data_IF_254809001194
#
_entry.id   IF_254809001194
#
_cell.length_a   1.000
_cell.length_b   1.000
_cell.length_c   1.000
_cell.angle_alpha   90.00
_cell.angle_beta   90.00
_cell.angle_gamma   90.00
#
_symmetry.space_group_name_H-M   'P 1'
#
loop_
_entity.id
_entity.type
_entity.pdbx_description
1 polymer ?
#
# COMPACT_ATOMS: atom_id res chain seq x y z
N UNK A 1 -4.12 -21.31 -32.48
CA UNK A 1 -3.43 -21.96 -30.83
C UNK A 1 -2.33 -20.97 -30.53
N UNK A 2 -2.44 -20.56 -29.41
CA UNK A 2 -3.42 -20.15 -28.42
C UNK A 2 -2.64 -19.04 -27.51
N UNK A 3 -3.62 -17.89 -27.66
CA UNK A 3 -3.25 -16.60 -27.40
C UNK A 3 -3.06 -17.14 -24.82
N UNK A 4 -2.38 -17.93 -24.69
CA UNK A 4 -2.54 -18.31 -23.14
C UNK A 4 -1.55 -17.19 -22.54
N UNK A 5 -1.04 -16.30 -22.67
CA UNK A 5 -0.08 -15.35 -22.05
C UNK A 5 -1.42 -14.40 -21.35
N UNK A 6 -2.26 -14.05 -22.09
CA UNK A 6 -3.07 -12.64 -21.88
C UNK A 6 -4.26 -13.27 -20.64
N UNK A 7 -4.55 -14.51 -20.44
CA UNK A 7 -5.41 -14.66 -18.99
C UNK A 7 -4.75 -15.25 -17.67
N UNK A 8 -3.56 -15.11 -17.96
CA UNK A 8 -3.03 -15.78 -16.80
C UNK A 8 -2.72 -14.24 -15.75
N UNK A 9 -2.58 -12.93 -16.29
CA UNK A 9 -2.24 -11.50 -16.24
C UNK A 9 -3.66 -11.31 -15.69
N UNK A 10 -4.52 -11.67 -16.16
CA UNK A 10 -6.03 -10.66 -15.64
C UNK A 10 -6.34 -11.75 -14.80
N UNK A 11 -5.89 -13.30 -13.94
CA UNK A 11 -6.13 -14.02 -12.78
C UNK A 11 -5.04 -13.56 -11.68
N UNK A 12 -3.95 -13.12 -11.83
CA UNK A 12 -3.02 -12.20 -11.05
C UNK A 12 -3.92 -10.83 -10.30
N UNK A 13 -5.00 -10.81 -10.79
CA UNK A 13 -5.63 -9.41 -10.18
C UNK A 13 -7.31 -9.60 -9.95
N UNK A 14 -7.65 -10.75 -10.06
CA UNK A 14 -9.41 -11.21 -9.96
C UNK A 14 -8.88 -11.70 -7.71
N UNK A 15 -9.82 -11.01 -7.04
CA UNK A 15 -9.79 -11.45 -5.38
C UNK A 15 -10.60 -12.58 -5.67
N UNK A 16 -10.43 -13.61 -4.91
CA UNK A 16 -11.06 -15.08 -4.78
C UNK A 16 -12.50 -14.68 -3.72
N UNK A 17 -12.79 -15.61 -3.56
CA UNK A 17 -14.19 -15.48 -2.52
C UNK A 17 -13.75 -15.08 -0.79
N UNK A 18 -12.69 -15.90 -0.60
CA UNK A 18 -12.04 -15.80 0.78
C UNK A 18 -11.25 -14.12 1.16
N UNK A 19 -10.69 -13.86 -0.36
CA UNK A 19 -9.88 -12.44 0.39
C UNK A 19 -11.08 -11.53 0.12
N UNK A 20 -12.18 -11.43 -0.31
CA UNK A 20 -13.15 -10.14 -0.79
C UNK A 20 -14.18 -10.29 0.81
N UNK A 21 -13.97 -11.94 1.41
CA UNK A 21 -15.36 -12.41 2.56
C UNK A 21 -14.12 -11.86 3.91
N UNK A 22 -12.93 -12.01 3.98
CA UNK A 22 -11.78 -11.80 4.88
C UNK A 22 -11.95 -10.41 4.75
N UNK A 23 -11.66 -9.46 3.98
CA UNK A 23 -11.41 -7.90 3.83
C UNK A 23 -12.85 -7.57 4.35
N UNK A 24 -13.89 -7.88 4.12
CA UNK A 24 -15.35 -6.92 4.17
C UNK A 24 -15.41 -7.27 5.66
N UNK A 25 -15.05 -8.30 6.77
CA UNK A 25 -14.62 -7.98 8.09
C UNK A 25 -13.78 -7.50 8.49
N UNK A 26 -12.56 -7.22 7.99
CA UNK A 26 -11.44 -6.78 8.31
C UNK A 26 -11.97 -5.08 8.01
N UNK A 27 -12.38 -4.06 7.40
CA UNK A 27 -12.82 -3.02 7.26
C UNK A 27 -14.12 -2.92 8.31
N UNK A 28 -14.62 -3.93 8.92
CA UNK A 28 -16.13 -3.82 9.67
C UNK A 28 -15.43 -3.18 11.25
N UNK A 29 -14.05 -3.85 11.37
CA UNK A 29 -13.43 -3.44 12.77
C UNK A 29 -12.33 -4.58 13.04
N UNK A 30 -12.02 -5.60 12.55
CA UNK A 30 -10.69 -6.60 12.68
C UNK A 30 -9.38 -6.02 12.46
N UNK A 31 -9.84 -5.01 12.11
CA UNK A 31 -8.27 -4.19 12.13
C UNK A 31 -8.24 -3.72 13.20
N UNK A 32 -8.97 -3.13 13.78
CA UNK A 32 -8.54 -2.57 15.51
C UNK A 32 -8.03 -3.95 16.22
N UNK A 33 -8.43 -5.00 16.07
CA UNK A 33 -7.65 -6.20 17.25
C UNK A 33 -6.04 -5.85 17.24
N UNK A 34 -5.81 -6.06 18.66
CA UNK A 34 -4.36 -5.18 18.87
C UNK A 34 -3.53 -6.85 18.42
N UNK A 35 -3.50 -7.94 18.06
CA UNK A 35 -2.82 -9.08 17.62
C UNK A 35 -2.52 -8.75 16.57
N UNK A 36 -3.50 -8.40 15.44
CA UNK A 36 -3.81 -8.02 14.02
C UNK A 36 -2.85 -6.80 13.73
N UNK A 37 -3.31 -5.92 14.47
CA UNK A 37 -2.12 -4.49 14.48
C UNK A 37 -0.62 -4.37 14.61
N UNK A 38 -0.80 -5.68 15.55
CA UNK A 38 1.44 -6.04 15.74
C UNK A 38 1.51 -6.85 14.85
N UNK A 39 1.04 -7.64 14.12
CA UNK A 39 1.26 -8.33 12.85
C UNK A 39 1.70 -7.75 11.49
N UNK A 40 0.40 -6.88 11.84
CA UNK A 40 0.47 -5.95 10.49
C UNK A 40 1.91 -5.03 10.62
N UNK A 41 1.89 -4.43 11.38
CA UNK A 41 3.41 -3.51 11.63
C UNK A 41 4.58 -4.30 11.83
N UNK A 42 4.50 -5.62 12.46
CA UNK A 42 6.13 -6.82 12.06
C UNK A 42 6.11 -6.85 10.85
N UNK A 43 5.22 -6.74 9.64
CA UNK A 43 5.55 -7.81 8.65
C UNK A 43 4.84 -6.56 7.45
N UNK A 44 5.00 -5.09 8.31
CA UNK A 44 5.23 -3.83 7.28
C UNK A 44 3.84 -3.83 6.34
N UNK A 45 2.34 -4.21 6.85
CA UNK A 45 0.99 -4.00 6.34
C UNK A 45 1.15 -5.58 5.13
N UNK A 46 0.43 -5.44 4.43
CA UNK A 46 -0.28 -6.24 3.76
C UNK A 46 0.77 -6.69 2.25
N UNK A 47 1.11 -7.62 1.98
CA UNK A 47 1.64 -7.79 0.73
C UNK A 47 1.20 -6.85 -0.43
N UNK A 48 2.04 -6.93 -1.61
CA UNK A 48 1.39 -5.99 -2.71
C UNK A 48 0.33 -6.36 -3.36
N UNK A 49 -0.18 -7.81 -2.99
CA UNK A 49 -1.89 -8.11 -3.31
C UNK A 49 -2.48 -7.94 -2.78
N UNK A 50 -2.41 -8.30 -1.42
CA UNK A 50 -3.28 -7.92 -0.06
C UNK A 50 -3.47 -6.62 0.02
N UNK A 51 -2.54 -5.50 -0.10
CA UNK A 51 -2.39 -4.03 0.11
C UNK A 51 -3.80 -3.83 -1.12
N UNK A 52 -3.37 -4.07 -2.41
CA UNK A 52 -4.10 -3.32 -3.65
C UNK A 52 -5.68 -4.30 -3.10
N UNK A 53 -5.97 -5.18 -2.64
CA UNK A 53 -6.98 -6.09 -2.42
C UNK A 53 -7.75 -5.39 -1.44
N UNK A 54 -6.69 -5.00 0.08
CA UNK A 54 -7.26 -4.22 1.12
C UNK A 54 -8.17 -2.83 0.36
N UNK A 55 -7.51 -2.06 -0.36
CA UNK A 55 -7.96 -0.95 -1.07
C UNK A 55 -8.97 -0.90 -1.71
N UNK A 56 -9.40 -1.72 -3.02
CA UNK A 56 -10.12 -2.43 -3.70
C UNK A 56 -11.54 -2.70 -2.65
N UNK A 57 -11.33 -3.25 -2.21
CA UNK A 57 -12.72 -3.81 -1.38
C UNK A 57 -12.92 -2.42 -0.56
N UNK A 58 -12.36 -2.18 0.65
CA UNK A 58 -12.71 -0.50 0.90
C UNK A 58 -12.87 0.46 0.52
N UNK A 59 -12.41 0.68 -0.74
CA UNK A 59 -13.30 1.49 -2.05
C UNK A 59 -14.76 1.13 -2.58
N UNK A 60 -15.09 -0.39 -2.66
CA UNK A 60 -15.97 -0.47 -3.09
C UNK A 60 -17.20 -0.56 -1.91
N UNK A 61 -16.97 -0.86 -0.85
CA UNK A 61 -17.75 -0.75 0.22
C UNK A 61 -18.21 0.82 1.09
N UNK A 62 -16.76 1.40 1.17
CA UNK A 62 -16.56 2.66 1.75
C UNK A 62 -16.52 3.70 0.79
N UNK A 63 -16.90 3.92 -0.26
CA UNK A 63 -15.87 5.11 -1.20
C UNK A 63 -15.47 6.67 -0.91
N UNK A 64 -16.12 6.73 0.19
CA UNK A 64 -16.33 8.18 1.04
C UNK A 64 -15.34 7.95 2.54
N UNK A 65 -14.83 7.08 2.34
CA UNK A 65 -14.35 6.69 4.06
C UNK A 65 -13.31 5.34 3.97
N UNK A 66 -12.34 5.48 2.99
CA UNK A 66 -11.22 4.72 2.78
C UNK A 66 -10.28 4.86 4.07
N UNK A 67 -10.72 4.68 5.58
CA UNK A 67 -10.30 5.38 6.68
C UNK A 67 -9.53 3.98 7.33
N UNK A 68 -9.30 2.63 6.86
CA UNK A 68 -8.58 1.57 7.37
C UNK A 68 -7.00 1.63 6.72
N UNK A 69 -7.28 1.81 5.45
CA UNK A 69 -6.25 1.56 4.98
C UNK A 69 -5.31 3.12 4.97
N UNK A 70 -6.20 4.32 5.50
CA UNK A 70 -5.32 5.44 5.67
C UNK A 70 -4.72 5.18 6.73
N UNK A 71 -5.20 4.78 8.28
CA UNK A 71 -4.64 4.44 9.52
C UNK A 71 -3.42 3.38 9.04
N UNK A 72 -3.99 2.36 8.92
CA UNK A 72 -2.42 1.38 8.37
C UNK A 72 -1.77 2.23 8.04
N UNK A 73 -1.69 2.57 6.62
CA UNK A 73 -0.30 3.23 6.16
C UNK A 73 -0.22 4.50 6.27
N UNK A 74 -0.72 5.38 7.40
CA UNK A 74 -0.04 6.16 7.59
C UNK A 74 0.89 5.87 9.27
N UNK A 75 0.25 4.94 10.10
CA UNK A 75 1.25 4.54 11.16
C UNK A 75 2.79 3.56 10.17
N UNK A 76 2.48 2.84 9.05
CA UNK A 76 3.88 2.20 8.60
C UNK A 76 4.50 3.71 8.06
N UNK A 77 3.76 4.56 6.95
CA UNK A 77 4.75 5.54 7.04
C UNK A 77 5.53 6.27 8.06
N UNK A 78 4.97 6.35 9.11
CA UNK A 78 5.31 7.11 10.27
C UNK A 78 6.61 6.21 10.64
N UNK A 79 6.46 4.55 10.67
CA UNK A 79 7.55 4.32 10.82
C UNK A 79 8.69 3.99 10.42
N UNK A 80 8.20 4.92 8.72
CA UNK A 80 9.49 4.53 7.53
C UNK A 80 10.12 5.68 7.49
N UNK A 81 9.61 7.19 8.10
CA UNK A 81 10.16 7.90 8.57
C UNK A 81 11.15 7.83 9.70
N UNK A 82 10.80 7.41 10.82
CA UNK A 82 11.63 7.47 11.94
C UNK A 82 13.03 6.39 11.61
N UNK A 83 12.57 5.47 10.69
CA UNK A 83 13.60 4.24 10.51
C UNK A 83 14.96 5.23 9.69
N UNK A 84 14.32 6.34 8.71
CA UNK A 84 15.10 6.58 7.23
C UNK A 84 15.82 8.10 8.01
N UNK A 85 15.32 8.73 9.41
CA UNK A 85 15.62 9.83 9.72
C UNK A 85 17.36 9.64 9.95
N UNK A 86 17.87 10.45 9.53
CA UNK A 86 19.47 10.97 9.51
C UNK A 86 19.60 12.09 10.55
N UNK A 87 18.87 12.43 11.02
CA UNK A 87 19.23 13.74 12.00
C UNK A 87 19.72 12.96 13.62
N UNK A 88 20.51 13.31 14.04
CA UNK A 88 20.84 13.56 16.02
C UNK A 88 21.66 12.17 15.79
N UNK A 89 20.83 11.04 16.86
CA UNK A 89 21.36 9.89 17.23
C UNK A 89 20.66 9.07 15.68
N UNK A 90 20.13 9.03 15.08
CA UNK A 90 19.77 8.49 14.19
C UNK A 90 20.61 8.61 12.90
N UNK A 91 20.99 9.63 13.01
CA UNK A 91 22.13 9.48 11.44
C UNK A 91 23.56 8.89 12.26
N UNK A 92 23.79 8.69 12.77
CA UNK A 92 24.55 7.21 13.30
C UNK A 92 24.56 5.49 13.45
N UNK A 93 22.79 5.89 13.22
CA UNK A 93 22.67 4.53 12.54
C UNK A 93 23.17 3.40 11.28
N UNK A 94 24.47 3.08 10.91
CA UNK A 94 24.76 1.83 10.15
C UNK A 94 23.71 1.89 9.22
N UNK A 95 24.02 1.76 8.09
CA UNK A 95 22.82 1.48 6.59
C UNK A 95 22.51 0.41 7.32
N UNK A 96 23.10 -0.87 7.45
CA UNK A 96 22.73 -2.48 7.68
C UNK A 96 21.85 -2.89 8.45
N UNK A 97 21.55 -1.90 9.66
CA UNK A 97 20.58 -1.57 10.66
C UNK A 97 19.25 -0.83 9.90
N UNK A 98 18.92 0.26 8.99
CA UNK A 98 18.16 0.77 8.60
C UNK A 98 17.85 -0.45 7.62
N UNK A 99 18.38 -0.89 7.03
CA UNK A 99 18.17 -2.08 5.96
C UNK A 99 17.38 -3.42 6.99
N UNK A 100 17.92 -3.22 7.87
CA UNK A 100 17.44 -4.68 9.15
C UNK A 100 15.61 -4.10 9.58
N UNK A 101 15.64 -2.94 9.98
CA UNK A 101 14.26 -2.57 10.59
C UNK A 101 13.27 -2.62 8.99
N UNK A 102 13.68 -2.55 7.84
CA UNK A 102 12.70 -1.98 6.89
C UNK A 102 12.49 -3.23 6.40
N UNK A 103 12.66 -4.54 6.30
CA UNK A 103 12.62 -5.88 6.24
C UNK A 103 11.65 -6.30 7.02
N UNK A 104 10.39 -7.07 6.26
CA UNK A 104 9.59 -7.63 6.88
C UNK A 104 10.56 -9.02 7.18
N UNK A 105 9.28 -9.85 8.38
CA UNK A 105 10.00 -10.30 9.31
C UNK A 105 8.85 -11.79 9.11
N UNK A 106 7.90 -11.53 8.17
CA UNK A 106 7.35 -12.84 7.96
C UNK A 106 6.60 -12.57 6.39
N UNK A 107 5.41 -13.51 6.47
CA UNK A 107 3.86 -13.67 5.73
C UNK A 107 3.15 -12.23 6.00
N UNK A 108 2.83 -11.50 5.02
CA UNK A 108 1.42 -10.72 5.43
C UNK A 108 0.65 -11.54 6.23
N UNK A 109 -0.05 -10.65 6.97
CA UNK A 109 -1.35 -11.44 7.77
C UNK A 109 -2.25 -12.52 6.88
N UNK A 110 -3.03 -11.67 5.95
CA UNK A 110 -4.11 -13.00 5.11
C UNK A 110 -3.04 -14.28 4.55
N UNK A 111 -1.58 -13.73 4.25
CA UNK A 111 -0.78 -14.84 3.90
C UNK A 111 -0.79 -15.82 4.56
N UNK A 112 -0.59 -15.56 5.88
CA UNK A 112 0.00 -16.22 6.86
C UNK A 112 -1.40 -17.28 7.47
N UNK A 113 -3.05 -16.24 7.28
CA UNK A 113 -4.25 -16.99 7.62
C UNK A 113 -4.76 -17.90 5.71
N UNK A 114 -3.16 -17.96 4.75
CA UNK A 114 -3.83 -18.71 3.51
C UNK A 114 -4.87 -18.21 2.92
N UNK A 115 -5.50 -17.00 2.88
CA UNK A 115 -6.05 -15.97 2.14
C UNK A 115 -5.18 -15.68 0.73
N UNK A 116 -5.38 -16.86 -0.20
CA UNK A 116 -4.86 -16.36 -1.64
C UNK A 116 -5.78 -16.51 -2.63
N UNK A 117 -5.23 -16.43 -3.89
CA UNK A 117 -6.55 -16.05 -5.47
C UNK A 117 -7.19 -17.24 -5.68
N UNK A 118 -7.71 -18.46 -4.70
CA UNK A 118 -7.69 -19.81 -5.10
C UNK A 118 -8.82 -19.46 -3.45
N UNK A 119 -8.45 -18.99 -2.29
CA UNK A 119 -9.50 -19.04 -1.50
C UNK A 119 -11.24 -18.55 -1.55
N UNK A 120 -11.55 -19.92 -0.64
CA UNK A 120 -12.96 -20.26 -0.94
C UNK A 120 -13.81 -19.13 0.48
N UNK A 121 -14.98 -18.86 0.29
CA UNK A 121 -15.90 -17.98 1.08
C UNK A 121 -17.09 -18.88 0.66
N UNK A 122 -18.28 -18.80 2.18
CA UNK A 122 -19.82 -18.85 1.76
C UNK A 122 -20.27 -17.49 1.88
N UNK A 123 -19.47 -16.22 1.31
CA UNK A 123 -19.96 -15.08 1.04
C UNK A 123 -21.21 -14.82 0.03
N UNK A 124 -22.16 -14.11 0.43
CA UNK A 124 -23.39 -13.70 -0.46
C UNK A 124 -23.05 -13.48 -1.84
N UNK A 125 -23.59 -13.93 -2.85
CA UNK A 125 -22.88 -13.39 -4.54
C UNK A 125 -22.73 -11.82 -4.77
N UNK A 126 -24.06 -10.68 -3.92
CA UNK A 126 -23.99 -9.67 -4.05
C UNK A 126 -22.83 -8.78 -3.27
N UNK A 127 -22.22 -9.24 -2.32
CA UNK A 127 -21.01 -9.02 -1.72
C UNK A 127 -19.33 -9.42 -2.45
N UNK A 128 -19.63 -10.04 -3.02
CA UNK A 128 -18.36 -11.16 -3.90
C UNK A 128 -18.16 -10.13 -4.99
N UNK A 129 -19.39 -9.43 -5.71
CA UNK A 129 -19.27 -9.15 -6.89
C UNK A 129 -18.82 -7.34 -6.44
N UNK A 130 -19.45 -7.27 -5.57
CA UNK A 130 -19.28 -5.33 -4.98
C UNK A 130 -17.65 -5.49 -4.65
N UNK A 131 -17.41 -6.47 -3.70
CA UNK A 131 -15.86 -6.24 -3.24
C UNK A 131 -14.77 -6.52 -4.37
N UNK A 132 -15.54 -6.79 -5.09
CA UNK A 132 -14.67 -7.12 -6.64
C UNK A 132 -14.51 -6.00 -7.52
N UNK A 133 -15.50 -4.88 -7.46
CA UNK A 133 -15.64 -3.73 -8.30
C UNK A 133 -14.74 -2.80 -8.02
N UNK A 134 -13.88 -2.42 -9.15
CA UNK A 134 -12.49 -1.77 -8.98
C UNK A 134 -13.07 -0.36 -9.29
N UNK A 135 -14.18 -0.29 -9.21
CA UNK A 135 -14.32 1.10 -10.32
C UNK A 135 -14.37 2.20 -9.87
N UNK A 136 -14.36 2.48 -8.26
CA UNK A 136 -14.19 3.45 -6.97
C UNK A 136 -12.75 3.22 -7.33
N UNK A 137 -11.99 2.08 -6.82
CA UNK A 137 -10.88 2.46 -6.77
C UNK A 137 -10.11 2.57 -7.83
N UNK A 138 -10.28 2.56 -8.69
CA UNK A 138 -9.94 3.48 -10.04
C UNK A 138 -10.19 4.76 -10.14
N UNK A 139 -11.09 5.53 -10.09
CA UNK A 139 -12.13 6.55 -9.57
C UNK A 139 -10.55 7.13 -9.07
N UNK A 140 -10.64 6.65 -7.84
CA UNK A 140 -9.66 7.37 -6.66
C UNK A 140 -8.24 7.49 -7.13
N UNK A 141 -8.08 6.51 -8.18
CA UNK A 141 -6.26 6.44 -8.58
C UNK A 141 -6.34 7.63 -9.71
N UNK A 142 -7.08 7.85 -10.29
CA UNK A 142 -7.01 8.66 -11.88
C UNK A 142 -7.50 9.88 -11.00
N UNK A 143 -8.37 10.45 -10.40
CA UNK A 143 -8.95 11.71 -9.63
C UNK A 143 -7.55 12.65 -8.73
N UNK A 144 -6.90 11.31 -8.57
CA UNK A 144 -6.22 11.76 -7.12
C UNK A 144 -4.33 11.35 -7.30
N UNK A 145 -4.18 11.62 -9.11
CA UNK A 145 -2.59 11.19 -9.91
C UNK A 145 -1.52 11.82 -9.15
N UNK A 146 -1.99 13.22 -9.10
CA UNK A 146 -0.95 14.09 -8.20
C UNK A 146 -0.27 14.14 -7.29
N UNK A 147 -1.01 13.16 -6.81
CA UNK A 147 -0.10 12.97 -5.06
C UNK A 147 0.24 11.55 -4.77
N UNK A 148 0.33 10.66 -5.62
CA UNK A 148 0.67 8.93 -6.43
C UNK A 148 1.85 9.34 -7.26
N UNK A 149 1.46 9.94 -8.44
CA UNK A 149 3.01 9.40 -9.64
C UNK A 149 4.22 9.80 -9.24
N UNK A 150 4.56 11.01 -8.85
CA UNK A 150 6.01 11.41 -8.40
C UNK A 150 6.40 10.56 -7.21
N UNK A 151 5.83 9.41 -6.58
CA UNK A 151 6.43 9.13 -5.66
C UNK A 151 6.25 7.11 -6.47
N UNK A 152 6.01 7.00 -7.78
CA UNK A 152 5.85 5.52 -8.03
C UNK A 152 7.45 5.19 -8.17
N UNK A 153 8.04 4.28 -8.01
CA UNK A 153 9.24 3.83 -7.62
C UNK A 153 9.56 3.42 -9.32
N UNK A 154 10.92 3.89 -9.62
CA UNK A 154 11.91 3.78 -11.04
C UNK A 154 12.05 2.50 -11.17
N UNK A 155 12.76 1.93 -10.19
CA UNK A 155 12.89 0.13 -10.65
C UNK A 155 11.64 -0.68 -10.67
N UNK A 156 10.35 -0.15 -10.28
CA UNK A 156 9.21 -0.86 -10.54
C UNK A 156 8.76 -0.54 -12.07
N UNK A 157 8.95 0.33 -12.63
CA UNK A 157 8.40 0.88 -13.86
C UNK A 157 9.62 0.66 -14.53
N UNK A 158 10.55 0.22 -14.63
CA UNK A 158 12.20 -0.09 -15.30
C UNK A 158 12.77 1.17 -15.99
N UNK A 159 12.11 2.07 -15.05
CA UNK A 159 12.59 3.39 -15.57
C UNK A 159 13.96 4.15 -14.88
N UNK A 160 14.76 4.70 -15.31
CA UNK A 160 15.56 5.13 -14.52
C UNK A 160 15.34 6.46 -13.48
N UNK A 161 15.42 6.62 -12.18
CA UNK A 161 15.14 7.34 -11.31
C UNK A 161 15.15 7.40 -9.93
N UNK A 162 15.57 8.22 -8.76
CA UNK A 162 15.92 8.16 -7.67
C UNK A 162 14.54 7.34 -6.54
N UNK A 163 13.25 7.49 -6.69
CA UNK A 163 12.55 7.14 -6.04
C UNK A 163 12.63 5.74 -5.84
N UNK A 164 12.20 5.17 -4.84
CA UNK A 164 12.22 3.55 -4.19
C UNK A 164 11.24 3.16 -3.43
N UNK A 165 10.46 2.11 -4.01
CA UNK A 165 9.04 1.68 -2.91
C UNK A 165 10.65 0.88 -1.86
N UNK A 166 9.64 0.26 -0.55
CA UNK A 166 10.63 -0.06 0.39
C UNK A 166 11.54 -1.30 0.24
N UNK A 167 10.56 -2.39 -1.21
CA UNK A 167 11.53 -3.50 -1.41
C UNK A 167 12.96 -3.38 -2.33
N UNK A 168 12.56 -2.41 -3.07
CA UNK A 168 13.58 -1.64 -3.90
C UNK A 168 14.82 -1.10 -3.02
N UNK A 169 14.53 -0.26 -2.29
CA UNK A 169 15.44 0.60 -1.74
C UNK A 169 15.77 -0.51 -0.14
N UNK A 170 15.53 -1.96 0.45
CA UNK A 170 16.21 -2.51 1.02
C UNK A 170 17.63 -3.50 0.16
N UNK A 171 16.97 -3.51 -1.03
CA UNK A 171 17.81 -4.02 -2.32
C UNK A 171 18.63 -3.17 -2.15
N UNK A 172 18.71 -1.75 -2.77
CA UNK A 172 19.66 -1.27 -3.02
C UNK A 172 20.72 -0.83 -1.70
N UNK A 173 20.17 -0.70 -0.54
CA UNK A 173 20.91 -0.59 0.58
C UNK A 173 22.20 -1.92 0.70
N UNK A 174 21.51 -3.11 0.60
CA UNK A 174 21.91 -4.45 0.41
C UNK A 174 23.29 -4.72 -0.52
N UNK A 175 23.80 -3.31 -1.67
CA UNK A 175 23.85 -3.61 -2.80
C UNK A 175 25.26 -2.36 -2.66
N UNK A 176 24.90 -1.71 -1.73
CA UNK A 176 25.76 -0.33 -1.59
C UNK A 176 25.69 0.40 -2.54
N UNK A 177 24.58 0.52 -2.89
CA UNK A 177 23.54 1.68 -3.95
C UNK A 177 22.79 2.69 -3.16
N UNK A 178 22.92 3.01 -2.23
CA UNK A 178 22.50 4.32 -1.74
C UNK A 178 22.44 4.96 -2.03
N UNK A 179 21.38 4.89 -3.08
CA UNK A 179 20.39 6.64 -3.54
C UNK A 179 20.54 7.35 -2.22
N UNK A 180 21.24 8.41 -1.58
CA UNK A 180 21.47 9.58 -0.50
C UNK A 180 20.38 8.52 0.24
N UNK A 181 19.84 8.07 1.44
CA UNK A 181 19.35 7.86 2.42
C UNK A 181 18.28 9.43 2.79
N UNK A 182 19.02 10.26 2.69
CA UNK A 182 18.09 11.40 3.08
C UNK A 182 17.65 11.83 1.56
N UNK A 183 17.36 11.77 0.64
CA UNK A 183 16.69 11.82 -0.59
C UNK A 183 15.69 10.92 -0.64
N UNK A 184 15.44 9.76 -0.28
CA UNK A 184 14.68 8.70 0.33
C UNK A 184 13.93 9.35 1.40
N UNK A 185 14.40 9.56 2.52
CA UNK A 185 13.73 10.17 3.81
C UNK A 185 12.51 11.30 3.66
N UNK A 186 13.15 11.95 2.09
CA UNK A 186 12.17 13.15 2.22
C UNK A 186 10.85 12.64 0.86
N UNK A 187 11.36 12.06 0.58
CA UNK A 187 10.10 11.38 -0.31
C UNK A 187 8.89 10.62 0.51
N UNK A 188 9.75 9.89 1.52
CA UNK A 188 8.67 9.09 3.00
C UNK A 188 7.93 10.21 3.57
N UNK A 189 8.90 11.12 3.97
CA UNK A 189 8.41 12.50 4.32
C UNK A 189 7.31 13.16 3.77
N UNK A 190 7.50 13.07 2.67
CA UNK A 190 6.38 13.95 1.56
C UNK A 190 4.67 12.82 2.16
N UNK A 191 5.10 11.49 1.43
CA UNK A 191 4.20 10.56 1.54
C UNK A 191 3.42 10.97 3.13
N UNK A 192 4.20 10.76 4.13
CA UNK A 192 3.22 10.55 5.06
C UNK A 192 3.02 11.94 5.88
N UNK A 193 3.08 13.01 5.11
CA UNK A 193 2.54 14.75 5.61
C UNK A 193 1.60 14.67 4.95
N UNK A 194 1.21 14.70 3.42
CA UNK A 194 0.19 14.21 2.91
C UNK A 194 -0.90 13.46 3.39
N UNK A 195 -0.81 12.26 3.57
CA UNK A 195 -1.38 11.08 4.19
C UNK A 195 -1.92 11.66 5.27
N UNK A 196 -1.51 12.43 6.26
CA UNK A 196 -1.99 12.97 7.56
C UNK A 196 -2.82 13.85 7.43
N UNK A 197 -2.76 15.04 6.41
CA UNK A 197 -3.72 15.66 5.93
C UNK A 197 -4.45 15.02 5.56
N UNK A 198 -5.07 14.04 4.94
CA UNK A 198 -6.17 13.15 4.12
C UNK A 198 -7.01 12.53 5.56
N UNK A 199 -5.80 11.94 6.62
CA UNK A 199 -6.48 11.35 7.55
C UNK A 199 -6.95 12.22 9.01
N UNK A 200 -6.90 13.63 8.82
CA UNK A 200 -7.71 14.60 9.44
C UNK A 200 -8.74 14.71 9.06
N UNK A 201 -8.72 15.03 7.57
CA UNK A 201 -10.17 15.56 7.02
C UNK A 201 -11.58 14.42 7.48
N UNK A 202 -10.91 13.36 8.03
CA UNK A 202 -12.30 12.56 8.89
C UNK A 202 -12.36 12.94 9.83
N UNK A 203 -11.87 13.88 10.66
CA UNK A 203 -12.35 14.88 11.47
C UNK A 203 -13.72 15.68 11.15
N UNK A 204 -14.68 16.32 11.69
CA UNK A 204 -15.43 16.60 11.42
C UNK A 204 -15.36 17.94 11.64
N UNK A 205 -14.06 18.94 12.11
CA UNK A 205 -13.74 20.21 11.97
C UNK A 205 -12.65 20.30 10.94
N UNK A 206 -12.25 19.32 10.29
CA UNK A 206 -11.11 19.32 9.23
C UNK A 206 -11.67 18.76 7.95
N UNK A 207 -13.54 18.63 7.67
CA UNK A 207 -13.74 17.72 6.74
C UNK A 207 -13.44 18.92 5.43
N UNK A 208 -13.66 17.93 4.22
CA UNK A 208 -13.10 18.91 2.90
C UNK A 208 -12.19 19.86 3.09
N UNK A 209 -11.14 19.43 4.09
CA UNK A 209 -9.62 20.23 3.80
C UNK A 209 -8.27 19.92 3.14
N UNK A 210 -8.44 18.33 3.07
CA UNK A 210 -7.67 17.28 2.09
C UNK A 210 -7.96 18.07 0.72
N UNK A 211 -6.55 17.74 0.12
CA UNK A 211 -6.25 17.86 -1.35
C UNK A 211 -6.42 17.03 -2.43
N UNK A 212 -5.94 16.45 -3.54
CA UNK A 212 -6.06 15.37 -4.26
C UNK A 212 -4.79 15.08 -4.09
N UNK A 213 -3.46 15.70 -3.73
CA UNK A 213 -2.38 15.21 -3.35
C UNK A 213 -2.80 14.45 -1.75
N UNK A 214 -3.15 15.05 -1.13
CA UNK A 214 -3.18 14.26 -0.09
C UNK A 214 -3.92 13.01 0.33
N UNK A 215 -5.19 13.37 -0.55
CA UNK A 215 -5.28 11.61 -1.04
C UNK A 215 -5.05 10.49 -1.75
N UNK A 216 -4.08 11.17 -2.70
CA UNK A 216 -2.91 10.23 -3.32
C UNK A 216 -2.38 9.64 -2.76
N UNK A 217 -1.68 10.55 -1.83
CA UNK A 217 -0.24 10.01 -1.02
C UNK A 217 -1.09 8.38 -0.12
N UNK A 218 -2.40 7.87 -0.15
CA UNK A 218 -2.72 6.80 0.32
C UNK A 218 -1.85 5.32 -0.74
N UNK A 219 -2.53 6.17 -1.99
CA UNK A 219 -2.05 5.03 -2.99
C UNK A 219 -0.29 5.29 -2.68
N UNK A 220 0.42 6.18 -3.13
CA UNK A 220 1.40 6.41 -2.87
C UNK A 220 2.65 4.97 -1.41
N UNK A 221 1.58 5.53 -0.52
CA UNK A 221 2.06 4.98 0.75
C UNK A 221 1.79 3.60 0.97
N UNK A 222 0.93 2.75 -0.48
CA UNK A 222 0.76 1.62 -0.03
C UNK A 222 1.84 1.32 -1.34
N UNK A 223 1.84 1.50 -2.26
CA UNK A 223 2.84 1.35 -3.11
C UNK A 223 4.20 1.40 -2.58
N UNK A 224 4.86 2.09 -1.69
CA UNK A 224 5.94 2.20 -1.43
C UNK A 224 5.78 1.28 -0.41
N UNK A 225 5.22 0.63 0.79
CA UNK A 225 4.92 -0.28 1.60
C UNK A 225 5.56 -1.94 0.94
N UNK A 226 3.99 -2.14 -0.04
CA UNK A 226 4.35 -3.79 -0.63
C UNK A 226 4.61 -3.59 -1.82
N UNK A 227 5.36 -2.27 -3.07
CA UNK A 227 6.09 -2.32 -3.96
C UNK A 227 4.92 -2.41 -5.22
N UNK A 228 5.40 -1.55 -6.51
CA UNK A 228 4.47 -0.77 -7.36
C UNK A 228 3.55 -2.01 -8.01
N UNK A 229 4.49 -3.01 -8.10
CA UNK A 229 4.42 -3.67 -9.54
C UNK A 229 2.82 -3.94 -9.74
N UNK A 230 1.87 -4.59 -8.72
CA UNK A 230 0.79 -5.00 -8.82
C UNK A 230 -0.52 -3.77 -9.33
N UNK A 231 -0.06 -2.69 -8.09
CA UNK A 231 -0.95 -1.21 -8.47
C UNK A 231 -0.73 -1.24 -10.18
N UNK A 232 0.53 -0.67 -10.73
CA UNK A 232 0.93 -0.81 -11.44
C UNK A 232 -0.08 -1.39 -12.66
N UNK A 233 0.22 -2.74 -12.36
CA UNK A 233 -0.23 -3.86 -13.70
C UNK A 233 -2.15 -4.10 -13.68
N UNK A 234 -2.65 -3.40 -12.34
CA UNK A 234 -3.93 -3.73 -12.03
C UNK A 234 -4.56 -2.72 -12.41
N UNK A 235 -4.57 -1.75 -11.27
CA UNK A 235 -5.50 -0.57 -11.12
C UNK A 235 -4.34 1.05 -11.70
N UNK A 236 -3.61 0.96 -11.84
CA UNK A 236 -2.92 2.30 -12.80
C UNK A 236 -2.55 1.60 -14.07
N UNK A 237 -2.98 0.70 -14.85
CA UNK A 237 -2.84 0.62 -16.52
C UNK A 237 -3.71 1.88 -17.40
N UNK A 238 -2.97 2.49 -17.75
CA UNK A 238 -3.17 3.26 -18.76
C UNK A 238 -3.48 4.76 -18.20
N UNK A 239 -2.86 4.87 -17.06
CA UNK A 239 -2.67 6.40 -15.95
C UNK A 239 -1.41 6.74 -15.73
N UNK A 240 -0.19 5.85 -16.67
CA UNK A 240 1.22 6.41 -16.03
C UNK A 240 1.74 6.59 -17.44
#
# INVERSE_FOLDING_TARGET
MHDDGNTDFARGCVLSDGEVDFLWWFIQGSIMDPDVRQRLDAHWGLCARHGLAFFIVEAAFRPHLIHGCSILYGALMQRAVNVLDDRGMHGLVPVNVCRYLLRATGPCHMCDLRYDERSEASAPPERLAQGRDTSNARRFADENRRGWQPFVCSRCTGKDGPVLCRPHLIEALGQQRSNDIRSQHTYVEAIRAHLANFENSFRWIHRDTDTDEDRGALIAAIGWCGGWSKLLASLLEGLI
#
